data_IF_889896405583
#
_entry.id   IF_889896405583
#
_cell.length_a   1.000
_cell.length_b   1.000
_cell.length_c   1.000
_cell.angle_alpha   90.00
_cell.angle_beta   90.00
_cell.angle_gamma   90.00
#
_symmetry.space_group_name_H-M   'P 1'
#
loop_
_entity.id
_entity.type
_entity.pdbx_description
1 polymer ?
#
# COMPACT_ATOMS: atom_id res chain seq x y z
N UNK A 1 -18.13 -16.12 -2.92
CA UNK A 1 -17.07 -15.81 -3.71
C UNK A 1 -17.36 -15.20 -4.56
N UNK A 2 -16.64 -13.79 -5.18
CA UNK A 2 -16.92 -12.65 -6.07
C UNK A 2 -15.53 -12.59 -6.47
N UNK A 3 -15.57 -12.43 -8.00
CA UNK A 3 -14.03 -12.30 -8.83
C UNK A 3 -14.85 -10.85 -10.10
N UNK A 4 -13.76 -10.57 -9.98
CA UNK A 4 -13.71 -9.33 -10.76
C UNK A 4 -12.13 -9.42 -11.80
N UNK A 5 -12.61 -9.59 -13.27
CA UNK A 5 -11.47 -9.67 -14.17
C UNK A 5 -11.39 -8.57 -15.31
N UNK A 6 -10.36 -8.01 -15.69
CA UNK A 6 -9.98 -7.31 -16.68
C UNK A 6 -9.20 -7.41 -17.58
N UNK A 7 -8.98 -7.37 -18.91
CA UNK A 7 -7.45 -7.54 -19.74
C UNK A 7 -6.29 -7.53 -18.53
N UNK A 8 -6.25 -6.77 -17.32
CA UNK A 8 -5.05 -6.68 -16.91
C UNK A 8 -4.95 -6.98 -15.45
N UNK A 9 -6.24 -6.93 -15.10
CA UNK A 9 -6.51 -7.57 -13.18
C UNK A 9 -7.56 -8.36 -13.32
N UNK A 10 -6.95 -9.39 -12.12
CA UNK A 10 -8.18 -10.25 -11.59
C UNK A 10 -7.67 -10.24 -9.76
N UNK A 11 -9.30 -9.62 -9.51
CA UNK A 11 -9.12 -9.62 -8.04
C UNK A 11 -10.21 -10.78 -7.80
N UNK A 12 -9.58 -11.52 -6.95
CA UNK A 12 -10.64 -12.19 -5.87
C UNK A 12 -10.93 -11.96 -4.34
N UNK A 13 -12.13 -12.11 -4.44
CA UNK A 13 -12.99 -11.19 -2.90
C UNK A 13 -13.77 -12.60 -2.94
N UNK A 14 -13.24 -13.46 -1.67
CA UNK A 14 -13.27 -14.74 -1.39
C UNK A 14 -14.73 -14.36 -0.21
N UNK A 15 -14.63 -13.38 0.52
CA UNK A 15 -15.53 -12.80 1.10
C UNK A 15 -15.36 -11.12 1.00
N UNK A 16 -16.97 -10.61 0.99
CA UNK A 16 -17.45 -9.29 0.93
C UNK A 16 -18.18 -9.34 1.85
N UNK A 17 -18.91 -8.19 2.80
CA UNK A 17 -19.76 -7.93 3.89
C UNK A 17 -19.71 -6.11 3.47
N UNK A 18 -21.06 -5.36 3.34
CA UNK A 18 -21.32 -4.77 3.47
C UNK A 18 -22.62 -4.43 4.60
N UNK A 19 -22.35 -3.42 5.82
CA UNK A 19 -23.55 -3.55 6.65
C UNK A 19 -23.57 -2.38 7.13
N UNK A 20 -24.44 -1.63 6.78
CA UNK A 20 -25.34 -0.39 7.17
C UNK A 20 -26.10 -0.62 7.94
N UNK A 21 -26.41 0.33 8.85
CA UNK A 21 -27.21 0.29 10.34
C UNK A 21 -28.57 0.90 9.88
N UNK A 22 -28.58 1.34 8.60
CA UNK A 22 -30.39 1.75 8.19
C UNK A 22 -29.92 2.00 6.73
N UNK A 23 -31.37 2.06 6.03
CA UNK A 23 -31.22 2.55 4.45
C UNK A 23 -31.05 4.06 4.41
N UNK A 24 -31.62 4.44 5.25
CA UNK A 24 -30.56 5.93 5.26
C UNK A 24 -29.06 6.23 5.54
N UNK A 25 -28.37 5.26 6.38
CA UNK A 25 -27.31 4.75 6.25
C UNK A 25 -26.36 4.92 4.91
N UNK A 26 -26.81 4.25 3.96
CA UNK A 26 -26.17 4.05 2.88
C UNK A 26 -26.13 5.15 1.83
N UNK A 27 -26.51 6.35 2.48
CA UNK A 27 -26.70 7.69 1.53
C UNK A 27 -25.20 7.84 2.27
N UNK A 28 -24.87 7.96 3.95
CA UNK A 28 -23.42 8.20 4.11
C UNK A 28 -22.09 6.54 4.22
N UNK A 29 -22.67 6.27 2.77
CA UNK A 29 -21.16 5.43 2.82
C UNK A 29 -19.80 5.44 3.51
N UNK A 30 -19.31 6.49 3.07
CA UNK A 30 -18.26 6.88 3.95
C UNK A 30 -17.94 6.28 4.89
N UNK A 31 -19.02 7.48 5.60
CA UNK A 31 -18.90 7.04 7.70
C UNK A 31 -19.91 5.99 8.24
N UNK A 32 -21.19 5.44 7.81
CA UNK A 32 -22.12 4.48 8.25
C UNK A 32 -21.72 3.00 7.77
N UNK A 33 -21.32 2.78 6.51
CA UNK A 33 -21.12 1.68 6.03
C UNK A 33 -19.75 1.08 6.43
N UNK A 34 -19.83 -0.16 7.31
CA UNK A 34 -18.90 -1.10 7.25
C UNK A 34 -18.92 -2.12 6.38
N UNK A 35 -17.40 -2.14 6.12
CA UNK A 35 -16.96 -2.76 5.14
C UNK A 35 -15.87 -4.22 6.14
N UNK A 36 -16.37 -5.14 6.02
CA UNK A 36 -15.13 -6.46 6.33
C UNK A 36 -14.76 -7.53 4.85
N UNK A 37 -14.23 -7.44 4.37
CA UNK A 37 -13.41 -7.57 3.08
C UNK A 37 -12.08 -8.82 2.88
N UNK A 38 -12.14 -9.65 2.23
CA UNK A 38 -10.50 -10.16 2.24
C UNK A 38 -10.32 -10.27 0.82
N UNK A 39 -9.80 -9.92 0.05
CA UNK A 39 -8.70 -10.03 -1.47
C UNK A 39 -8.04 -11.47 -1.28
N UNK A 40 -7.54 -12.82 -1.91
CA UNK A 40 -6.73 -13.50 -2.28
C UNK A 40 -6.29 -13.45 -3.40
N UNK A 41 -4.60 -13.79 -3.18
CA UNK A 41 -4.07 -14.24 -5.05
C UNK A 41 -4.67 -13.69 -5.73
N UNK A 42 -4.60 -11.77 -6.09
CA UNK A 42 -5.42 -11.30 -6.89
C UNK A 42 -4.20 -10.46 -7.27
N UNK A 43 -4.28 -9.86 -8.63
CA UNK A 43 -3.48 -9.46 -9.65
C UNK A 43 -4.35 -7.89 -9.86
N UNK A 44 -3.48 -6.80 -10.25
CA UNK A 44 -4.05 -5.62 -9.84
C UNK A 44 -3.04 -4.80 -10.99
N UNK A 45 -3.52 -3.96 -12.56
CA UNK A 45 -2.61 -2.89 -12.55
C UNK A 45 -3.05 -1.71 -12.53
N UNK A 46 -1.86 -0.99 -12.42
CA UNK A 46 -2.07 0.31 -12.04
C UNK A 46 -2.82 0.72 -13.09
N UNK A 47 -2.74 0.39 -14.26
CA UNK A 47 -3.40 1.19 -15.77
C UNK A 47 -5.12 0.93 -15.55
N UNK A 48 -5.56 -0.09 -14.65
CA UNK A 48 -7.12 -0.01 -14.44
C UNK A 48 -7.35 0.43 -12.98
N UNK A 49 -6.59 0.98 -12.05
CA UNK A 49 -6.88 1.65 -10.94
C UNK A 49 -6.91 2.90 -11.33
N UNK A 50 -5.82 3.71 -12.25
CA UNK A 50 -5.40 4.89 -13.12
C UNK A 50 -6.90 5.52 -13.53
N UNK A 51 -7.87 4.80 -13.98
CA UNK A 51 -9.20 5.67 -14.03
C UNK A 51 -9.98 6.14 -13.02
N UNK A 52 -10.24 5.12 -11.27
CA UNK A 52 -10.29 5.64 -10.22
C UNK A 52 -9.16 6.87 -9.26
N UNK A 53 -8.10 6.89 -9.69
CA UNK A 53 -6.94 7.19 -9.09
C UNK A 53 -6.23 7.96 -10.10
N UNK A 54 -6.88 9.20 -10.41
CA UNK A 54 -5.76 10.29 -11.93
C UNK A 54 -4.01 10.20 -11.72
N UNK A 55 -3.92 10.14 -10.26
CA UNK A 55 -2.11 10.44 -9.70
C UNK A 55 -1.58 9.01 -10.25
N UNK A 56 -2.18 8.08 -10.24
CA UNK A 56 -1.44 6.57 -10.78
C UNK A 56 -1.41 6.79 -12.23
N UNK A 57 -1.77 7.53 -13.17
CA UNK A 57 -1.55 7.80 -14.89
C UNK A 57 -0.53 7.47 -15.07
N UNK A 58 0.48 6.71 -15.31
CA UNK A 58 1.91 6.76 -15.95
C UNK A 58 3.21 6.34 -15.48
N UNK A 59 2.45 5.73 -14.36
CA UNK A 59 2.94 4.73 -13.08
C UNK A 59 2.62 2.52 -13.84
N UNK A 60 2.84 2.46 -14.89
CA UNK A 60 2.62 1.02 -15.56
C UNK A 60 3.01 0.12 -14.91
N UNK A 61 2.33 0.08 -13.69
CA UNK A 61 3.39 -1.44 -12.53
C UNK A 61 1.71 -2.18 -12.35
N UNK A 62 2.26 -3.76 -11.93
CA UNK A 62 1.45 -4.40 -11.41
C UNK A 62 1.47 -4.86 -10.18
N UNK A 63 0.40 -4.77 -9.19
CA UNK A 63 0.45 -5.41 -7.88
C UNK A 63 -0.32 -6.91 -8.11
N UNK A 64 0.65 -7.82 -7.71
CA UNK A 64 0.28 -9.26 -7.48
C UNK A 64 0.53 -10.21 -6.17
N UNK A 65 0.31 -11.08 -6.35
CA UNK A 65 -0.11 -12.05 -4.60
C UNK A 65 -0.47 -10.92 -3.59
N UNK A 66 -1.74 -10.52 -4.08
CA UNK A 66 -2.25 -9.49 -3.15
C UNK A 66 -3.24 -10.40 -2.54
N UNK A 67 -2.81 -10.34 -1.24
CA UNK A 67 -3.47 -10.95 0.05
C UNK A 67 -3.89 -9.93 1.29
N UNK A 68 -4.71 -9.21 1.24
CA UNK A 68 -5.55 -8.86 2.44
C UNK A 68 -6.78 -8.55 2.74
N UNK A 69 -6.72 -8.24 3.87
CA UNK A 69 -8.22 -7.98 4.86
C UNK A 69 -7.87 -6.75 5.37
N UNK A 70 -9.46 -6.26 5.42
CA UNK A 70 -9.71 -4.73 5.76
C UNK A 70 -11.08 -5.07 6.43
N UNK A 71 -11.33 -4.15 7.18
CA UNK A 71 -12.25 -4.02 8.47
C UNK A 71 -12.75 -2.53 8.85
N UNK A 72 -13.92 -2.45 8.72
CA UNK A 72 -13.69 -0.89 9.43
C UNK A 72 -15.16 -0.26 8.61
N UNK A 73 -15.27 1.49 8.79
CA UNK A 73 -16.02 2.19 8.19
C UNK A 73 -14.95 2.76 6.81
N UNK A 74 -15.25 3.26 6.03
CA UNK A 74 -14.02 4.36 5.19
C UNK A 74 -13.64 5.37 5.74
N UNK A 75 -14.53 5.98 6.24
CA UNK A 75 -13.32 6.95 7.06
C UNK A 75 -12.51 6.59 8.22
N UNK A 76 -12.97 5.51 8.93
CA UNK A 76 -11.94 4.60 9.74
C UNK A 76 -12.19 2.96 9.41
N UNK A 77 -10.93 2.51 9.18
CA UNK A 77 -10.75 1.42 8.90
C UNK A 77 -9.11 0.83 9.29
N UNK A 78 -9.13 -0.37 9.30
CA UNK A 78 -7.92 -1.12 9.36
C UNK A 78 -7.77 -1.91 8.48
N UNK A 79 -6.43 -2.35 7.93
CA UNK A 79 -6.17 -2.98 6.95
C UNK A 79 -5.10 -3.93 6.90
N UNK A 80 -4.91 -5.20 6.68
CA UNK A 80 -3.69 -6.00 6.93
C UNK A 80 -3.01 -6.87 5.77
N UNK A 81 -2.26 -6.40 5.05
CA UNK A 81 -1.32 -6.77 4.32
C UNK A 81 -0.49 -8.21 4.00
N UNK A 82 -1.31 -9.48 4.10
CA UNK A 82 -0.30 -10.40 4.48
C UNK A 82 0.36 -10.53 3.45
N UNK A 83 0.51 -10.29 2.02
CA UNK A 83 1.24 -10.27 1.14
C UNK A 83 0.70 -9.27 0.02
N UNK A 84 2.07 -8.87 -0.85
CA UNK A 84 1.77 -7.82 -1.76
C UNK A 84 3.58 -8.00 -2.60
N UNK A 85 2.89 -8.16 -3.82
CA UNK A 85 3.91 -8.43 -4.76
C UNK A 85 3.77 -6.76 -5.46
N UNK A 86 4.57 -5.91 -5.74
CA UNK A 86 4.73 -4.72 -6.37
C UNK A 86 5.96 -4.63 -7.66
N UNK A 87 5.28 -4.60 -8.60
CA UNK A 87 6.41 -5.32 -9.93
C UNK A 87 6.73 -6.78 -9.91
N UNK A 88 8.54 -6.62 -10.37
CA UNK A 88 9.08 -7.85 -10.32
C UNK A 88 9.72 -8.12 -8.93
N UNK A 89 9.97 -6.88 -8.10
CA UNK A 89 11.23 -7.18 -7.29
C UNK A 89 10.92 -6.58 -5.60
N UNK A 90 9.99 -5.99 -5.81
CA UNK A 90 9.13 -5.70 -3.95
C UNK A 90 7.90 -6.84 -3.47
N UNK A 91 8.18 -6.98 -2.46
CA UNK A 91 7.66 -8.05 -1.46
C UNK A 91 7.64 -7.47 -0.13
N UNK A 92 6.16 -6.89 0.21
CA UNK A 92 6.04 -6.69 1.69
C UNK A 92 4.76 -7.05 2.55
N UNK A 93 5.07 -6.82 3.50
CA UNK A 93 3.66 -6.73 4.70
C UNK A 93 3.69 -5.51 5.11
N UNK A 94 1.76 -5.26 5.74
CA UNK A 94 1.48 -4.20 5.62
C UNK A 94 0.74 -4.19 7.13
N UNK A 95 0.84 -3.72 8.15
CA UNK A 95 -0.57 -3.58 9.51
C UNK A 95 -0.65 -1.96 9.02
N UNK A 96 -2.08 -1.53 8.70
CA UNK A 96 -2.42 -0.01 8.36
C UNK A 96 -3.65 0.33 9.59
N UNK A 97 -4.21 1.61 10.21
CA UNK A 97 -5.08 1.88 10.46
C UNK A 97 -5.25 3.27 9.91
N UNK A 98 -6.42 3.53 9.39
CA UNK A 98 -6.60 4.91 8.46
C UNK A 98 -7.91 5.69 9.03
N UNK A 99 -7.70 6.65 9.62
CA UNK A 99 -9.04 7.68 10.10
C UNK A 99 -8.74 9.32 9.69
N UNK A 100 -10.23 8.95 9.46
CA UNK A 100 -10.15 10.87 8.75
C UNK A 100 -10.86 11.23 7.85
N UNK A 101 -10.86 10.12 6.86
CA UNK A 101 -11.16 10.10 4.84
C UNK A 101 -12.36 10.90 4.96
N UNK A 102 -12.43 11.25 3.90
CA UNK A 102 -11.67 11.32 2.70
C UNK A 102 -10.40 12.64 2.44
N UNK A 103 -11.07 13.50 3.87
CA UNK A 103 -10.15 14.56 3.60
C UNK A 103 -8.54 14.03 4.11
N UNK A 104 -7.61 13.50 2.98
CA UNK A 104 -6.24 12.89 3.29
C UNK A 104 -5.20 13.93 4.10
N UNK A 105 -5.53 15.61 4.37
CA UNK A 105 -5.24 16.55 5.25
C UNK A 105 -5.32 16.61 6.46
N UNK A 106 -6.37 15.74 6.83
CA UNK A 106 -6.64 15.98 8.28
C UNK A 106 -6.20 13.94 8.44
N UNK A 107 -6.21 13.37 7.70
CA UNK A 107 -6.74 11.69 7.90
C UNK A 107 -5.52 11.60 8.81
N UNK A 108 -5.54 10.61 9.80
CA UNK A 108 -4.28 10.14 10.39
C UNK A 108 -3.87 8.49 9.95
N UNK A 109 -2.78 8.33 9.82
CA UNK A 109 -2.54 7.23 9.60
C UNK A 109 -1.64 6.50 10.65
N UNK A 110 -1.79 5.30 10.98
CA UNK A 110 -1.05 4.19 11.51
C UNK A 110 -0.32 3.06 10.51
N UNK A 111 0.75 3.19 10.14
CA UNK A 111 1.45 1.94 8.90
C UNK A 111 2.28 1.57 9.51
N UNK A 112 2.43 0.21 9.53
CA UNK A 112 3.90 -0.85 10.30
C UNK A 112 4.26 -1.40 9.21
N UNK A 113 5.43 -1.48 8.38
CA UNK A 113 5.60 -2.60 7.68
C UNK A 113 6.91 -3.03 7.90
N UNK A 114 6.54 -4.43 8.57
CA UNK A 114 7.33 -5.20 9.42
C UNK A 114 8.77 -5.83 8.28
N UNK A 115 8.16 -6.09 7.46
CA UNK A 115 9.18 -6.98 6.34
C UNK A 115 8.73 -6.34 4.87
N UNK A 116 9.59 -5.58 4.08
CA UNK A 116 9.70 -5.41 2.95
C UNK A 116 11.01 -6.20 2.14
N UNK A 117 10.74 -6.57 1.29
CA UNK A 117 12.42 -6.76 0.89
C UNK A 117 12.15 -6.32 -1.16
N UNK A 118 13.25 -5.82 -1.63
CA UNK A 118 13.62 -4.99 -2.65
C UNK A 118 14.70 -5.42 -2.75
N UNK A 119 14.68 -4.98 -4.47
CA UNK A 119 16.26 -4.58 -4.87
C UNK A 119 16.05 -2.88 -5.25
N UNK A 120 17.57 -2.46 -5.81
CA UNK A 120 17.74 -0.93 -5.48
C UNK A 120 17.01 -0.20 -6.56
N UNK A 121 17.00 -1.23 -7.91
CA UNK A 121 16.04 -1.07 -9.12
C UNK A 121 14.99 -1.22 -9.14
N UNK A 122 14.06 -1.71 -7.86
CA UNK A 122 13.38 -1.72 -7.83
C UNK A 122 12.34 -0.80 -6.75
N UNK A 123 13.45 -0.27 -5.82
CA UNK A 123 12.88 0.50 -4.72
C UNK A 123 13.11 2.13 -5.58
N UNK A 124 13.76 2.17 -6.76
CA UNK A 124 13.80 3.17 -7.38
C UNK A 124 12.68 3.74 -8.33
N UNK A 125 12.23 2.57 -8.91
CA UNK A 125 10.49 2.64 -9.59
C UNK A 125 9.81 2.69 -9.06
N UNK A 126 9.65 2.35 -7.66
CA UNK A 126 8.35 2.86 -6.64
C UNK A 126 8.81 4.38 -6.31
N UNK A 127 9.67 4.42 -6.07
CA UNK A 127 10.19 5.98 -5.88
C UNK A 127 9.69 7.19 -7.00
N UNK A 128 9.90 6.59 -7.90
CA UNK A 128 9.76 7.46 -9.04
C UNK A 128 7.98 7.50 -9.12
N UNK A 129 7.48 6.44 -9.33
CA UNK A 129 5.93 6.10 -9.54
C UNK A 129 5.08 6.63 -8.53
N UNK A 130 5.69 6.98 -6.89
CA UNK A 130 4.48 7.23 -6.01
C UNK A 130 5.71 8.54 -5.83
N UNK A 131 6.33 8.60 -5.71
CA UNK A 131 6.94 10.89 -5.40
C UNK A 131 7.21 11.41 -6.53
N UNK A 132 7.00 10.75 -7.80
CA UNK A 132 7.35 11.26 -9.49
C UNK A 132 8.77 11.97 -9.32
N UNK A 133 9.17 11.31 -8.67
CA UNK A 133 11.32 11.25 -8.30
C UNK A 133 11.81 9.73 -8.17
N UNK A 134 12.84 9.79 -9.29
CA UNK A 134 13.46 8.27 -8.75
C UNK A 134 14.80 8.98 -7.74
N UNK A 135 15.35 7.46 -7.30
CA UNK A 135 16.44 8.07 -6.67
C UNK A 135 17.62 8.63 -6.95
N UNK A 136 18.47 9.23 -6.41
CA UNK A 136 19.61 9.71 -7.05
C UNK A 136 21.04 8.63 -7.60
N UNK A 137 21.43 9.13 -8.44
CA UNK A 137 21.97 7.94 -9.23
C UNK A 137 23.34 7.18 -8.42
N UNK A 138 23.65 8.51 -6.97
CA UNK A 138 24.40 7.64 -6.44
C UNK A 138 23.93 6.73 -5.17
N UNK A 139 22.67 7.07 -4.75
CA UNK A 139 22.28 5.93 -3.50
C UNK A 139 21.56 4.79 -4.23
N UNK A 140 21.41 4.90 -5.91
CA UNK A 140 20.59 3.45 -6.90
C UNK A 140 22.56 2.75 -6.57
N UNK A 141 23.43 3.64 -7.32
CA UNK A 141 24.84 3.07 -7.30
C UNK A 141 25.50 2.35 -6.22
N UNK A 142 25.11 3.10 -5.18
CA UNK A 142 25.40 2.16 -3.37
C UNK A 142 24.38 0.79 -3.26
N UNK A 143 23.26 1.19 -3.17
CA UNK A 143 22.05 -0.12 -3.56
C UNK A 143 22.47 -0.76 -3.89
N UNK A 144 22.69 -0.72 -5.23
CA UNK A 144 22.48 -1.97 -6.69
C UNK A 144 23.69 -2.96 -6.31
N UNK A 145 24.88 -2.33 -5.30
CA UNK A 145 25.82 -3.49 -5.20
C UNK A 145 25.45 -4.07 -3.62
N UNK A 146 24.40 -4.02 -3.31
CA UNK A 146 24.35 -5.04 -2.17
C UNK A 146 22.92 -5.59 -1.79
N UNK A 147 22.66 -6.21 -3.52
CA UNK A 147 21.72 -7.64 -3.34
C UNK A 147 20.33 -7.12 -2.77
N UNK A 148 20.03 -8.04 -2.36
CA UNK A 148 18.39 -7.64 -1.69
C UNK A 148 18.51 -6.54 -0.86
N UNK A 149 17.64 -5.94 -0.32
CA UNK A 149 17.40 -5.03 0.86
C UNK A 149 16.35 -5.07 1.35
N UNK A 150 16.18 -5.89 2.79
CA UNK A 150 15.48 -5.74 3.68
C UNK A 150 15.00 -4.44 4.67
N UNK A 151 13.61 -4.06 4.75
CA UNK A 151 13.16 -2.77 4.65
C UNK A 151 12.04 -3.24 5.70
N UNK A 152 12.06 -2.64 7.29
CA UNK A 152 11.36 -2.54 8.26
C UNK A 152 10.97 -0.78 8.03
N UNK A 153 9.40 -0.49 8.68
CA UNK A 153 8.92 0.93 8.83
C UNK A 153 7.77 0.90 10.02
N UNK A 154 7.94 2.22 10.37
CA UNK A 154 6.77 2.55 10.93
C UNK A 154 6.72 3.98 10.59
N UNK A 155 5.13 4.56 10.62
CA UNK A 155 4.58 5.83 9.43
C UNK A 155 3.25 5.77 10.64
N UNK A 156 3.40 7.09 11.61
CA UNK A 156 2.49 7.79 12.78
C UNK A 156 2.36 8.74 12.55
N UNK A 157 1.24 9.56 12.04
CA UNK A 157 0.46 11.21 12.24
C UNK A 157 -0.60 11.10 11.01
N UNK A 158 -0.42 12.56 10.70
CA UNK A 158 -0.90 12.71 9.32
C UNK A 158 0.45 13.37 8.60
N UNK A 159 -0.24 13.51 7.57
CA UNK A 159 0.99 13.61 6.50
C UNK A 159 1.77 15.14 6.54
N UNK A 160 0.92 15.82 7.32
CA UNK A 160 1.61 17.40 7.46
C UNK A 160 2.66 17.28 8.74
N UNK A 161 2.37 16.07 9.41
CA UNK A 161 2.87 16.40 10.56
C UNK A 161 3.07 14.76 11.06
N UNK A 162 4.63 13.94 10.98
CA UNK A 162 4.21 12.36 11.91
C UNK A 162 5.88 12.48 12.52
N UNK A 163 5.31 11.00 12.80
CA UNK A 163 6.80 10.13 13.37
C UNK A 163 6.66 9.44 11.95
N UNK A 164 8.30 9.27 11.88
CA UNK A 164 8.47 7.79 10.95
C UNK A 164 9.64 7.24 11.48
N UNK A 165 9.78 6.09 11.90
CA UNK A 165 11.12 5.43 11.83
C UNK A 165 11.40 4.21 10.92
N UNK A 166 12.52 4.16 10.34
CA UNK A 166 12.87 3.14 8.92
C UNK A 166 14.50 2.33 9.16
N UNK A 167 14.34 1.22 9.41
CA UNK A 167 15.20 0.31 9.76
C UNK A 167 15.61 -0.25 7.90
N UNK A 168 16.70 -0.59 6.99
CA UNK A 168 17.06 -0.45 5.99
C UNK A 168 18.57 -1.45 6.86
N UNK A 169 18.27 -3.11 5.94
CA UNK A 169 19.78 -3.99 5.87
C UNK A 169 20.15 -4.47 4.47
N UNK A 170 20.58 -4.33 4.43
CA UNK A 170 21.73 -5.07 3.44
C UNK A 170 22.93 -5.78 3.88
N UNK A 171 23.55 -6.74 2.55
CA UNK A 171 24.65 -7.20 2.82
C UNK A 171 25.44 -6.65 2.92
N UNK A 172 26.12 -5.32 2.76
CA UNK A 172 27.22 -4.59 3.21
C UNK A 172 26.75 -3.64 4.17
N UNK A 173 25.54 -3.61 5.02
CA UNK A 173 25.41 -3.01 6.31
C UNK A 173 24.00 -2.95 6.39
N UNK A 174 24.03 -1.74 7.87
CA UNK A 174 22.47 -1.33 8.02
C UNK A 174 22.46 0.35 8.45
N UNK A 175 20.78 0.61 8.28
CA UNK A 175 20.85 1.71 8.34
C UNK A 175 19.19 2.27 9.08
N UNK A 176 19.42 2.46 10.28
CA UNK A 176 18.03 2.89 11.02
C UNK A 176 18.50 4.61 11.04
N UNK A 177 17.07 5.48 10.78
CA UNK A 177 16.26 6.82 10.43
C UNK A 177 15.31 6.70 11.45
N UNK A 178 14.99 8.25 12.29
CA UNK A 178 13.79 8.44 13.02
C UNK A 178 13.67 9.96 12.51
N UNK A 179 12.64 10.17 11.61
CA UNK A 179 12.63 11.46 11.39
C UNK A 179 10.63 11.79 12.16
#
# INVERSE_FOLDING_TARGET
DTSVVTPRSNVDIPYISLVGDSWAGYKDFLGEVRIDGKLRNSTVSTDDIAYFAPRLRGWHTVFSNIDIDVAGVVSDFTGKVRSLQVGQGTWFTADAAVRGLPDIRTTHFDLTIPRLTSTAESIDALAAGIGGRALSDKLVAILGNSGDIDVNARFRGLLSSFDMRVGAKTDVGGIDCNL
#
